data_IF_780213374250
#
_entry.id   IF_780213374250
#
_cell.length_a   1.000
_cell.length_b   1.000
_cell.length_c   1.000
_cell.angle_alpha   90.00
_cell.angle_beta   90.00
_cell.angle_gamma   90.00
#
_symmetry.space_group_name_H-M   'P 1'
#
loop_
_entity.id
_entity.type
_entity.pdbx_description
1 polymer ?
#
# COMPACT_ATOMS: atom_id res chain seq x y z
N UNK A 1 -28.18 37.93 24.39
CA UNK A 1 -26.99 38.14 23.95
C UNK A 1 -26.33 36.47 23.58
N UNK A 2 -26.54 36.69 22.43
CA UNK A 2 -26.06 35.56 21.50
C UNK A 2 -24.77 36.26 20.99
N UNK A 3 -23.81 35.49 21.18
CA UNK A 3 -22.49 35.62 20.75
C UNK A 3 -22.40 35.16 19.58
N UNK A 4 -21.58 35.14 18.27
CA UNK A 4 -21.65 34.57 17.09
C UNK A 4 -21.09 33.07 17.28
N UNK A 5 -21.78 32.20 16.94
CA UNK A 5 -21.25 31.18 16.73
C UNK A 5 -19.73 31.45 15.72
N UNK A 6 -18.86 30.69 15.84
CA UNK A 6 -17.08 30.71 14.99
C UNK A 6 -17.92 29.74 13.80
N UNK A 7 -17.86 30.43 12.42
CA UNK A 7 -17.53 30.04 11.46
C UNK A 7 -16.59 29.49 11.82
N UNK A 8 -16.82 27.77 11.33
CA UNK A 8 -15.26 27.16 11.21
C UNK A 8 -15.07 27.21 9.86
N UNK A 9 -14.31 28.13 9.39
CA UNK A 9 -13.41 28.67 7.91
C UNK A 9 -12.88 26.98 7.84
N UNK A 10 -13.37 25.73 7.60
CA UNK A 10 -12.89 24.97 7.72
C UNK A 10 -12.58 24.61 6.23
N UNK A 11 -11.36 25.40 5.72
CA UNK A 11 -10.53 25.05 4.04
C UNK A 11 -10.53 23.42 4.04
N UNK A 12 -11.54 23.37 2.84
CA UNK A 12 -11.01 21.59 2.31
C UNK A 12 -9.77 21.24 2.64
N UNK A 13 -9.73 19.87 3.10
CA UNK A 13 -8.20 19.49 2.64
C UNK A 13 -8.20 18.57 1.06
N UNK A 14 -7.60 19.10 0.93
CA UNK A 14 -6.99 18.75 -1.00
C UNK A 14 -6.25 17.20 -0.84
N UNK A 15 -6.51 15.74 -1.68
CA UNK A 15 -6.07 14.66 -2.12
C UNK A 15 -5.51 15.08 -3.32
N UNK A 16 -4.12 14.99 -3.81
CA UNK A 16 -3.62 15.14 -5.30
C UNK A 16 -3.23 13.71 -5.27
N UNK A 17 -3.85 13.10 -6.09
CA UNK A 17 -3.62 11.53 -6.43
C UNK A 17 -2.58 11.20 -7.40
N UNK A 18 -1.60 11.37 -7.44
CA UNK A 18 -0.80 11.08 -8.67
C UNK A 18 -0.37 9.87 -9.52
N UNK A 19 -1.00 9.08 -9.89
CA UNK A 19 -0.67 7.84 -10.81
C UNK A 19 0.05 8.13 -11.69
N UNK A 20 0.78 8.86 -12.21
CA UNK A 20 1.67 9.03 -13.32
C UNK A 20 2.86 8.25 -12.67
N UNK A 21 3.25 7.54 -11.64
CA UNK A 21 4.70 7.11 -11.99
C UNK A 21 4.40 6.16 -12.98
N UNK A 22 5.46 4.99 -12.37
CA UNK A 22 5.28 3.79 -13.75
C UNK A 22 4.34 3.54 -12.48
N UNK A 23 3.31 2.78 -13.20
CA UNK A 23 2.16 2.73 -12.41
C UNK A 23 1.35 1.74 -13.31
N UNK A 24 0.39 0.67 -12.83
CA UNK A 24 -0.81 -0.17 -13.33
C UNK A 24 -2.12 0.19 -13.10
N UNK A 25 -2.14 1.30 -12.63
CA UNK A 25 -3.30 1.84 -11.96
C UNK A 25 -4.16 0.46 -10.92
N UNK A 26 -3.38 -0.22 -10.63
CA UNK A 26 -4.08 -1.25 -9.81
C UNK A 26 -4.50 -1.12 -7.70
N UNK A 27 -3.84 -0.19 -7.45
CA UNK A 27 -3.89 0.35 -6.49
C UNK A 27 -5.16 1.63 -5.71
N UNK A 28 -5.18 2.20 -7.26
CA UNK A 28 -6.42 2.85 -7.31
C UNK A 28 -7.53 2.01 -7.66
N UNK A 29 -7.62 1.36 -8.53
CA UNK A 29 -8.58 -0.03 -8.55
C UNK A 29 -8.91 -0.61 -7.07
N UNK A 30 -8.03 -1.22 -6.77
CA UNK A 30 -7.75 -2.01 -5.34
C UNK A 30 -8.69 -1.17 -4.39
N UNK A 31 -8.67 0.34 -4.33
CA UNK A 31 -9.15 1.49 -3.71
C UNK A 31 -10.98 1.34 -3.09
N UNK A 32 -11.42 1.09 -4.85
CA UNK A 32 -12.79 1.33 -5.15
C UNK A 32 -13.17 0.24 -4.58
N UNK A 33 -12.62 -0.52 -3.58
CA UNK A 33 -12.81 -2.42 -3.13
C UNK A 33 -12.92 -2.22 -1.96
N UNK A 34 -12.75 -1.13 -0.89
CA UNK A 34 -13.04 -0.77 0.09
C UNK A 34 -13.79 -0.47 1.17
N UNK A 35 -14.34 -0.75 2.11
CA UNK A 35 -15.49 -1.26 2.46
C UNK A 35 -15.71 -0.58 4.02
N UNK A 36 -14.58 -0.75 4.77
CA UNK A 36 -13.75 0.26 6.13
C UNK A 36 -13.45 1.29 6.25
N UNK A 37 -13.29 2.46 6.11
CA UNK A 37 -14.50 2.98 5.00
C UNK A 37 -14.33 2.77 3.46
N UNK A 38 -15.47 2.92 3.00
CA UNK A 38 -15.58 2.70 1.57
C UNK A 38 -14.78 4.46 0.90
N UNK A 39 -14.19 4.39 -0.03
CA UNK A 39 -14.09 5.54 -0.72
C UNK A 39 -15.21 6.70 -0.74
N UNK A 40 -16.61 6.65 -1.16
CA UNK A 40 -17.34 7.40 -1.18
C UNK A 40 -17.81 7.38 0.05
N UNK A 41 -17.66 6.83 1.18
CA UNK A 41 -17.49 7.31 2.63
C UNK A 41 -16.44 8.09 3.57
N UNK A 42 -15.52 8.00 2.70
CA UNK A 42 -14.03 9.63 2.95
C UNK A 42 -15.20 10.32 2.42
N UNK A 43 -15.14 10.85 0.55
CA UNK A 43 -15.46 11.56 -0.17
C UNK A 43 -16.67 12.51 0.59
N UNK A 44 -18.08 11.60 0.93
CA UNK A 44 -19.02 12.58 1.59
C UNK A 44 -18.97 12.98 2.83
N UNK A 45 -17.83 12.53 3.22
CA UNK A 45 -17.67 13.01 4.93
C UNK A 45 -18.47 12.14 5.63
N UNK A 46 -18.57 11.01 5.34
CA UNK A 46 -19.77 10.17 6.44
C UNK A 46 -19.33 9.77 7.55
N UNK A 47 -17.79 10.00 7.66
CA UNK A 47 -17.58 9.37 8.83
C UNK A 47 -17.35 10.69 9.95
N UNK A 48 -17.68 10.58 11.68
CA UNK A 48 -17.50 11.73 12.50
C UNK A 48 -16.43 12.65 12.74
N UNK A 49 -16.40 13.80 12.00
CA UNK A 49 -15.10 14.53 12.15
C UNK A 49 -14.02 14.52 11.21
N UNK A 50 -14.77 13.57 10.26
CA UNK A 50 -13.35 13.90 8.93
C UNK A 50 -13.60 15.31 8.02
N UNK A 51 -12.57 16.07 8.03
CA UNK A 51 -12.66 17.14 7.33
C UNK A 51 -13.35 17.05 6.00
N UNK A 52 -13.63 17.92 5.47
CA UNK A 52 -13.99 17.97 4.17
C UNK A 52 -13.11 17.88 3.08
N UNK A 53 -13.08 16.68 2.29
CA UNK A 53 -12.10 15.85 1.55
C UNK A 53 -12.65 16.00 0.12
N UNK A 54 -11.58 17.20 -0.77
CA UNK A 54 -11.68 17.48 -2.16
C UNK A 54 -10.51 16.43 -2.80
N UNK A 55 -10.68 15.50 -3.37
CA UNK A 55 -10.12 14.53 -4.15
C UNK A 55 -9.91 14.63 -5.43
N UNK A 56 -8.47 14.93 -5.58
CA UNK A 56 -8.51 15.36 -6.93
C UNK A 56 -7.66 14.07 -7.93
N UNK A 57 -8.24 13.11 -8.97
CA UNK A 57 -8.16 11.81 -8.52
C UNK A 57 -7.67 11.34 -10.07
N UNK A 58 -7.05 10.91 -11.31
CA UNK A 58 -6.92 10.88 -12.63
C UNK A 58 -8.38 9.68 -13.11
N UNK A 59 -8.73 9.08 -11.91
CA UNK A 59 -9.48 7.63 -11.82
C UNK A 59 -10.97 8.25 -11.88
N UNK A 60 -11.29 9.05 -11.00
CA UNK A 60 -12.58 9.24 -10.67
C UNK A 60 -13.05 10.91 -10.73
N UNK A 61 -11.86 11.91 -11.43
CA UNK A 61 -12.38 13.30 -11.33
C UNK A 61 -13.55 13.24 -12.74
N UNK A 62 -13.90 14.16 -12.20
CA UNK A 62 -14.90 15.22 -12.91
C UNK A 62 -14.47 16.00 -14.32
N UNK A 63 -13.26 16.31 -13.43
CA UNK A 63 -12.95 17.84 -14.04
C UNK A 63 -11.80 17.13 -15.05
N UNK A 64 -12.02 17.14 -16.39
CA UNK A 64 -10.93 16.98 -17.53
C UNK A 64 -10.87 17.91 -18.53
N UNK A 65 -9.67 17.33 -19.63
CA UNK A 65 -8.95 18.61 -20.37
C UNK A 65 -8.25 19.10 -20.44
N UNK A 66 -7.66 19.84 -21.02
CA UNK A 66 -5.95 20.50 -21.19
C UNK A 66 -6.19 21.60 -20.38
N UNK A 67 -4.72 21.57 -20.28
CA UNK A 67 -4.54 23.16 -19.63
C UNK A 67 -4.85 24.56 -19.74
N UNK A 68 -5.14 24.92 -18.80
CA UNK A 68 -5.89 26.35 -18.98
C UNK A 68 -7.76 26.22 -19.32
N UNK A 69 -8.01 24.96 -19.64
CA UNK A 69 -9.62 24.64 -19.74
C UNK A 69 -10.49 25.10 -18.83
N UNK A 70 -11.76 25.04 -19.15
CA UNK A 70 -12.67 25.39 -18.09
C UNK A 70 -12.91 23.53 -17.69
N UNK A 71 -12.86 23.61 -16.42
CA UNK A 71 -12.41 21.81 -15.34
C UNK A 71 -11.20 21.72 -15.48
N UNK A 72 -10.21 22.41 -16.22
CA UNK A 72 -8.76 21.78 -16.09
C UNK A 72 -8.31 21.34 -14.91
N UNK A 73 -8.66 19.71 -15.08
CA UNK A 73 -7.79 18.91 -13.62
C UNK A 73 -6.57 19.27 -13.29
N UNK A 74 -5.67 19.10 -14.04
CA UNK A 74 -4.13 19.49 -14.39
C UNK A 74 -3.98 21.01 -13.16
N UNK A 75 -4.60 21.73 -13.27
CA UNK A 75 -4.49 22.93 -12.52
C UNK A 75 -4.92 22.78 -11.15
N UNK A 76 -5.24 21.68 -10.28
CA UNK A 76 -4.93 21.44 -8.84
C UNK A 76 -3.44 21.56 -8.56
N UNK A 77 -3.10 20.78 -9.41
CA UNK A 77 -1.63 20.49 -9.62
C UNK A 77 -0.70 21.88 -9.43
N UNK A 78 -0.77 22.42 -10.85
CA UNK A 78 -0.46 23.76 -10.93
C UNK A 78 -0.27 24.97 -9.62
N UNK A 79 -1.76 24.78 -9.01
CA UNK A 79 -2.38 25.43 -7.54
C UNK A 79 -1.14 25.05 -6.85
N UNK A 80 -0.93 23.63 -5.89
CA UNK A 80 0.04 22.94 -5.55
C UNK A 80 0.81 23.68 -5.81
N UNK A 81 1.93 23.48 -6.41
CA UNK A 81 2.81 24.39 -7.20
C UNK A 81 3.52 25.59 -6.92
N UNK A 82 2.04 26.55 -7.01
CA UNK A 82 2.76 27.54 -6.70
C UNK A 82 2.26 28.25 -5.56
N UNK A 83 1.74 27.28 -4.22
CA UNK A 83 1.56 27.12 -2.82
C UNK A 83 0.04 27.65 -2.81
N UNK A 84 -0.75 27.85 -3.62
CA UNK A 84 -2.51 28.26 -3.78
C UNK A 84 -3.38 27.19 -2.77
N UNK A 85 -2.79 26.29 -2.73
CA UNK A 85 -3.34 24.62 -2.31
C UNK A 85 -2.72 24.66 -0.86
N UNK A 86 -3.68 24.51 0.19
CA UNK A 86 -2.97 24.09 1.40
C UNK A 86 -4.67 24.06 1.97
N UNK A 87 -4.89 22.84 3.42
CA UNK A 87 -3.45 21.68 3.13
C UNK A 87 -3.79 20.82 1.89
N UNK A 88 -2.67 20.21 2.04
CA UNK A 88 -2.74 18.88 0.67
C UNK A 88 -2.35 17.84 1.09
N UNK A 89 -3.04 17.03 1.02
CA UNK A 89 -1.83 15.43 0.88
C UNK A 89 -1.88 15.08 -0.86
N UNK A 90 -0.32 14.56 -0.74
CA UNK A 90 0.51 14.24 -2.55
C UNK A 90 0.18 12.43 -2.14
N UNK A 91 -0.90 11.72 -2.33
CA UNK A 91 -0.67 10.61 -3.22
C UNK A 91 0.36 10.23 -4.08
N UNK A 92 1.28 9.19 -3.89
CA UNK A 92 1.92 8.56 -5.10
C UNK A 92 1.66 7.48 -5.15
N UNK A 93 1.22 6.62 -6.49
CA UNK A 93 0.89 5.76 -7.27
C UNK A 93 1.75 5.37 -8.26
N UNK A 94 2.86 3.97 -7.94
CA UNK A 94 3.58 3.83 -9.19
C UNK A 94 4.92 4.21 -9.04
N UNK A 95 6.33 3.97 -9.13
CA UNK A 95 7.36 4.05 -9.11
C UNK A 95 8.02 5.42 -9.59
N UNK A 96 8.78 6.06 -8.89
CA UNK A 96 9.62 7.05 -9.65
C UNK A 96 10.87 6.89 -10.95
N UNK A 97 10.57 7.15 -11.85
CA UNK A 97 11.63 6.82 -12.93
C UNK A 97 13.02 7.65 -12.65
N UNK A 98 13.99 7.70 -12.90
CA UNK A 98 15.37 8.05 -13.40
C UNK A 98 14.81 8.72 -14.69
N UNK A 99 14.05 9.95 -14.91
CA UNK A 99 14.65 10.50 -15.97
C UNK A 99 15.75 11.30 -16.41
N UNK A 100 16.62 11.33 -15.73
CA UNK A 100 18.28 11.49 -15.80
C UNK A 100 18.86 10.22 -16.64
N UNK A 101 18.08 9.35 -16.78
CA UNK A 101 18.48 8.29 -17.50
C UNK A 101 18.00 8.17 -19.37
N UNK A 102 16.70 9.07 -19.09
CA UNK A 102 15.79 8.97 -20.37
C UNK A 102 16.05 10.14 -21.67
N UNK A 103 17.63 10.23 -21.47
CA UNK A 103 18.09 11.19 -22.68
C UNK A 103 17.18 12.20 -23.33
N UNK A 104 16.97 12.80 -24.15
CA UNK A 104 15.93 13.77 -25.03
C UNK A 104 14.60 13.61 -24.39
N UNK A 105 14.08 12.27 -23.90
CA UNK A 105 12.47 12.08 -23.62
C UNK A 105 12.21 11.89 -22.29
N UNK A 106 11.48 11.15 -21.70
CA UNK A 106 10.98 11.13 -20.80
C UNK A 106 10.37 9.52 -20.95
N UNK A 107 10.67 9.46 -19.32
CA UNK A 107 9.64 7.84 -19.01
C UNK A 107 8.10 7.87 -18.82
N UNK A 108 8.18 8.82 -17.62
CA UNK A 108 6.56 9.25 -17.72
C UNK A 108 6.34 10.53 -17.42
N UNK A 109 5.21 10.77 -17.43
CA UNK A 109 4.62 12.58 -17.85
C UNK A 109 3.00 12.41 -17.31
N UNK A 110 3.31 13.69 -16.55
CA UNK A 110 1.74 14.07 -16.21
C UNK A 110 1.83 15.56 -16.47
N UNK A 111 0.26 16.25 -16.94
CA UNK A 111 0.17 17.17 -17.46
C UNK A 111 1.38 17.95 -18.67
N UNK A 112 1.34 19.83 -18.41
CA UNK A 112 1.65 19.92 -19.81
C UNK A 112 2.58 21.33 -19.07
N UNK A 113 4.07 21.41 -18.99
CA UNK A 113 4.57 22.53 -18.40
C UNK A 113 3.37 23.87 -19.27
N UNK A 114 3.32 24.98 -18.98
CA UNK A 114 2.15 25.88 -19.44
C UNK A 114 3.76 27.09 -20.19
N UNK A 115 4.68 26.73 -19.53
CA UNK A 115 5.54 27.74 -20.28
C UNK A 115 6.56 26.98 -21.52
N UNK A 116 6.83 25.88 -21.39
CA UNK A 116 7.28 25.31 -22.81
C UNK A 116 6.59 24.57 -23.66
N UNK A 117 5.44 23.91 -23.03
CA UNK A 117 4.19 23.47 -23.60
C UNK A 117 4.89 21.83 -23.24
N UNK A 118 5.74 20.92 -23.49
CA UNK A 118 6.55 20.08 -22.65
C UNK A 118 5.63 19.12 -22.08
N UNK A 119 5.78 17.78 -21.73
CA UNK A 119 5.16 16.95 -20.57
C UNK A 119 5.59 17.42 -19.19
N UNK A 120 5.38 17.83 -18.46
CA UNK A 120 5.80 17.47 -17.21
C UNK A 120 6.42 15.96 -16.22
N UNK A 121 7.82 15.67 -16.32
CA UNK A 121 7.55 14.67 -15.73
C UNK A 121 7.16 14.00 -14.84
N UNK A 122 7.19 13.18 -14.31
CA UNK A 122 6.44 12.33 -12.45
C UNK A 122 7.16 12.71 -11.52
N UNK A 123 8.76 12.21 -11.54
CA UNK A 123 9.66 12.81 -10.80
C UNK A 123 9.72 14.62 -11.15
N UNK A 124 9.33 14.98 -11.56
CA UNK A 124 9.60 17.23 -11.32
C UNK A 124 7.92 17.45 -11.10
N UNK A 125 6.80 16.60 -10.89
CA UNK A 125 6.41 16.80 -9.96
C UNK A 125 6.10 16.65 -8.90
N UNK A 126 7.27 15.23 -8.23
CA UNK A 126 7.45 15.13 -6.71
C UNK A 126 8.45 16.34 -6.18
N UNK A 127 9.34 16.88 -7.13
CA UNK A 127 10.28 17.49 -6.66
C UNK A 127 9.57 19.02 -6.34
N UNK A 128 8.24 19.63 -7.22
CA UNK A 128 7.79 20.56 -7.29
C UNK A 128 7.02 20.65 -6.27
N UNK A 129 6.10 19.81 -5.81
CA UNK A 129 4.82 19.49 -4.97
C UNK A 129 5.33 18.33 -3.34
N UNK A 130 6.67 18.20 -3.62
CA UNK A 130 7.13 17.59 -1.97
C UNK A 130 7.15 18.18 -1.04
N UNK A 131 7.89 19.16 -1.26
CA UNK A 131 8.35 20.90 -0.64
C UNK A 131 6.62 21.70 0.27
N UNK A 132 6.19 21.60 -0.66
CA UNK A 132 4.28 22.35 -0.09
C UNK A 132 3.60 21.43 0.27
N UNK A 133 3.54 19.75 0.19
CA UNK A 133 2.62 18.65 0.33
C UNK A 133 2.43 18.82 2.22
N UNK A 134 1.23 19.08 2.64
CA UNK A 134 1.33 18.68 4.09
C UNK A 134 1.79 17.14 4.21
N UNK A 135 1.01 16.14 3.86
CA UNK A 135 1.95 14.87 4.08
C UNK A 135 1.92 14.54 2.60
N UNK A 136 2.98 13.39 2.46
CA UNK A 136 3.00 12.13 1.35
C UNK A 136 2.96 10.71 1.45
N UNK A 137 2.08 10.03 0.39
CA UNK A 137 1.91 8.76 1.14
C UNK A 137 2.20 8.06 -0.35
N UNK A 138 3.00 7.05 -0.32
CA UNK A 138 3.90 5.98 -1.30
C UNK A 138 2.47 5.10 -1.34
N UNK A 139 1.97 4.82 -1.88
CA UNK A 139 0.75 3.61 -1.81
C UNK A 139 1.09 2.71 -3.31
N UNK A 140 1.17 1.72 -2.38
CA UNK A 140 1.87 0.29 -3.31
C UNK A 140 2.83 0.48 -3.63
N UNK A 141 3.34 -0.94 -3.85
CA UNK A 141 4.98 -1.31 -3.40
C UNK A 141 5.55 -0.78 -4.32
N UNK A 142 5.34 -0.40 -5.81
CA UNK A 142 6.02 0.34 -6.67
C UNK A 142 6.24 1.84 -6.35
N UNK A 143 5.28 2.60 -6.04
CA UNK A 143 5.76 3.70 -4.97
C UNK A 143 6.58 3.78 -3.67
N UNK A 144 6.16 2.84 -3.09
CA UNK A 144 6.62 2.55 -1.37
C UNK A 144 8.20 2.26 -2.21
N UNK A 145 8.60 1.21 -2.76
CA UNK A 145 10.01 0.88 -2.95
C UNK A 145 10.44 0.41 -4.57
N UNK A 146 9.52 0.74 -4.74
CA UNK A 146 10.00 0.42 -6.98
C UNK A 146 9.55 -0.83 -7.20
N UNK A 147 9.26 -1.79 -6.19
CA UNK A 147 8.47 -3.18 -6.88
C UNK A 147 8.85 -3.55 -8.09
N UNK A 148 8.20 -4.13 -8.77
CA UNK A 148 8.08 -4.72 -10.13
C UNK A 148 8.88 -3.97 -10.85
N UNK A 149 8.90 -2.28 -11.03
CA UNK A 149 9.54 -1.92 -12.14
C UNK A 149 10.80 -1.41 -12.09
N UNK A 150 11.10 -1.43 -10.22
CA UNK A 150 12.84 -1.73 -10.27
C UNK A 150 13.51 -3.10 -10.39
N UNK A 151 12.51 -3.85 -10.97
CA UNK A 151 12.99 -5.31 -10.71
C UNK A 151 14.93 -5.11 -11.62
N UNK A 152 15.83 -6.42 -11.21
CA UNK A 152 16.76 -6.16 -11.80
C UNK A 152 16.93 -5.94 -13.12
N UNK A 153 17.50 -5.65 -13.38
CA UNK A 153 17.32 -5.32 -15.72
C UNK A 153 16.05 -4.10 -16.05
N UNK A 154 15.73 -3.35 -15.22
CA UNK A 154 14.62 -2.27 -15.85
C UNK A 154 15.49 -1.67 -16.42
N UNK A 155 14.85 -0.89 -17.38
CA UNK A 155 15.79 0.23 -18.18
C UNK A 155 15.40 1.53 -17.49
N UNK A 156 14.58 1.79 -16.82
CA UNK A 156 14.07 3.05 -16.57
C UNK A 156 14.60 3.85 -15.07
N UNK A 157 15.38 3.12 -14.38
CA UNK A 157 16.22 3.35 -13.06
C UNK A 157 15.14 3.48 -12.18
N UNK A 158 14.30 2.92 -12.13
CA UNK A 158 12.90 3.31 -11.10
C UNK A 158 13.16 2.49 -9.54
N UNK A 159 12.40 3.68 -8.74
CA UNK A 159 12.68 3.51 -7.42
C UNK A 159 11.82 4.18 -6.33
N UNK A 160 11.64 4.01 -5.43
CA UNK A 160 10.37 4.39 -4.46
C UNK A 160 10.95 5.34 -3.92
N UNK A 161 9.32 6.36 -3.65
CA UNK A 161 9.00 7.75 -3.18
C UNK A 161 10.31 7.77 -1.92
N UNK A 162 10.86 6.94 -1.04
CA UNK A 162 11.86 6.91 0.14
C UNK A 162 13.43 7.34 -0.59
N UNK A 163 13.40 6.50 -1.69
CA UNK A 163 14.68 6.43 -2.46
C UNK A 163 14.98 7.84 -2.71
N UNK A 164 13.45 8.34 -3.50
CA UNK A 164 13.93 9.61 -4.43
C UNK A 164 14.28 10.63 -3.67
N UNK A 165 13.32 10.92 -2.36
CA UNK A 165 13.23 11.96 -1.45
C UNK A 165 14.60 12.06 -0.36
N UNK A 166 14.88 10.57 0.10
CA UNK A 166 15.18 10.41 1.09
C UNK A 166 14.40 9.69 2.30
N UNK A 167 15.30 8.61 2.77
CA UNK A 167 14.24 7.65 4.18
C UNK A 167 14.05 8.53 5.03
N UNK A 168 14.88 9.76 5.79
CA UNK A 168 14.84 10.53 6.48
C UNK A 168 13.86 11.75 6.19
N UNK A 169 13.09 12.34 5.12
CA UNK A 169 12.81 13.67 4.57
C UNK A 169 11.32 13.20 4.92
N UNK A 170 11.01 14.81 5.59
CA UNK A 170 9.93 15.27 6.42
C UNK A 170 9.19 16.33 5.66
N UNK A 171 8.08 16.22 5.92
CA UNK A 171 7.08 17.21 4.92
C UNK A 171 7.27 18.87 6.56
N UNK A 172 6.64 19.70 5.36
CA UNK A 172 7.12 21.10 5.99
C UNK A 172 6.12 21.09 7.60
N UNK A 173 4.82 20.02 7.66
CA UNK A 173 4.31 19.70 8.77
C UNK A 173 5.10 19.15 9.72
N UNK A 174 6.04 18.44 9.42
CA UNK A 174 7.03 17.05 10.01
C UNK A 174 6.74 16.00 10.25
N UNK A 175 5.61 15.66 9.51
CA UNK A 175 5.27 13.82 8.69
C UNK A 175 6.42 13.49 8.06
N UNK A 176 6.88 12.14 8.20
CA UNK A 176 7.35 11.49 7.57
C UNK A 176 6.55 10.81 6.15
N UNK A 177 7.45 10.31 5.19
CA UNK A 177 6.82 9.56 4.26
C UNK A 177 6.11 8.61 4.57
N UNK A 178 4.53 8.48 3.94
CA UNK A 178 4.09 7.25 4.66
C UNK A 178 3.82 6.09 3.93
N UNK A 179 4.52 5.09 3.58
CA UNK A 179 4.21 3.76 2.83
C UNK A 179 3.45 2.87 3.10
N UNK A 180 2.11 2.94 2.20
CA UNK A 180 1.21 1.94 2.18
C UNK A 180 1.73 0.83 1.26
N UNK A 181 2.24 -0.50 1.42
CA UNK A 181 2.41 -1.28 0.19
C UNK A 181 1.64 -2.27 0.10
N UNK A 182 2.18 -3.21 -1.44
CA UNK A 182 1.01 -4.21 -1.37
C UNK A 182 1.36 -4.41 -3.44
N UNK A 183 1.14 -4.94 -3.50
CA UNK A 183 0.49 -4.92 -5.08
C UNK A 183 -0.38 -6.07 -5.98
N UNK A 184 -1.44 -4.99 -6.02
CA UNK A 184 -1.62 -3.74 -5.33
C UNK A 184 -1.91 -4.19 -3.31
N UNK A 185 -2.08 -2.76 -3.29
CA UNK A 185 -2.52 -2.18 -1.65
C UNK A 185 -3.50 -3.11 -1.26
N UNK A 186 -3.53 -3.96 -0.23
CA UNK A 186 -4.84 -4.39 0.16
C UNK A 186 -6.07 -3.16 0.28
N UNK A 187 -7.43 -3.38 -0.20
CA UNK A 187 -8.45 -1.79 -0.21
C UNK A 187 -8.40 -1.49 1.06
N UNK A 188 -8.72 -2.43 1.92
CA UNK A 188 -9.34 -1.70 3.36
C UNK A 188 -7.81 -1.35 4.20
N UNK A 189 -6.39 -1.45 3.89
CA UNK A 189 -5.24 -1.13 4.83
C UNK A 189 -5.21 0.43 4.13
N UNK A 190 -5.39 1.03 2.79
CA UNK A 190 -5.12 1.59 1.89
C UNK A 190 -6.18 2.97 2.61
N UNK A 191 -7.39 2.53 2.21
CA UNK A 191 -8.68 3.41 2.98
C UNK A 191 -8.44 3.95 4.76
N UNK A 192 -7.86 2.79 5.35
CA UNK A 192 -7.69 3.21 7.31
C UNK A 192 -6.38 3.89 6.83
N UNK A 193 -5.26 4.09 6.03
CA UNK A 193 -4.47 4.55 5.85
C UNK A 193 -4.87 6.61 5.75
N UNK A 194 -5.44 6.44 4.81
CA UNK A 194 -5.96 7.35 4.16
C UNK A 194 -6.48 8.29 5.02
N UNK A 195 -7.51 7.95 5.76
CA UNK A 195 -8.70 8.14 7.19
C UNK A 195 -7.82 8.79 8.78
N UNK A 196 -6.86 7.80 8.44
CA UNK A 196 -5.79 7.85 9.85
C UNK A 196 -5.07 9.44 9.52
N UNK A 197 -4.61 9.41 8.32
CA UNK A 197 -4.01 10.50 7.73
C UNK A 197 -4.59 11.66 7.92
N UNK A 198 -6.06 11.90 7.04
CA UNK A 198 -6.86 12.47 7.30
C UNK A 198 -7.09 13.38 8.87
N UNK A 199 -7.64 12.41 9.55
CA UNK A 199 -7.64 12.97 11.53
C UNK A 199 -6.04 13.56 11.65
N UNK A 200 -5.08 12.91 11.18
CA UNK A 200 -3.49 13.27 11.58
C UNK A 200 -3.76 15.11 11.42
N UNK A 201 -3.71 15.39 10.19
CA UNK A 201 -3.29 16.85 8.99
C UNK A 201 -4.33 17.60 9.89
N UNK A 202 -5.62 16.81 10.02
CA UNK A 202 -6.55 18.00 10.84
C UNK A 202 -6.59 17.92 12.54
N UNK A 203 -5.57 17.66 12.80
CA UNK A 203 -5.27 17.41 14.43
C UNK A 203 -6.53 16.55 15.34
N UNK A 204 -6.86 15.75 14.80
CA UNK A 204 -7.32 14.86 15.53
C UNK A 204 -7.20 13.53 15.85
N UNK A 205 -6.01 12.71 15.20
CA UNK A 205 -5.22 12.23 15.54
C UNK A 205 -4.09 11.95 16.42
N UNK A 206 -3.50 11.35 16.99
CA UNK A 206 -1.85 11.28 16.94
C UNK A 206 -1.01 11.14 15.95
N UNK A 207 0.46 11.06 16.43
CA UNK A 207 1.48 10.51 15.21
C UNK A 207 1.25 9.29 14.82
N UNK A 208 1.37 9.17 13.46
CA UNK A 208 1.17 7.83 12.54
C UNK A 208 2.23 7.08 13.19
N UNK A 209 2.23 5.63 13.83
CA UNK A 209 3.49 4.95 14.31
C UNK A 209 3.67 4.05 12.91
N UNK A 210 5.43 4.35 12.55
CA UNK A 210 5.53 4.02 11.02
C UNK A 210 6.73 2.96 11.96
N UNK A 211 6.80 1.81 11.16
CA UNK A 211 7.98 1.19 11.57
C UNK A 211 8.69 1.73 10.79
N UNK A 212 10.55 0.77 10.40
CA UNK A 212 11.88 0.76 10.08
C UNK A 212 11.54 1.52 8.22
N UNK A 213 10.57 0.56 8.03
CA UNK A 213 10.72 0.58 6.18
C UNK A 213 9.24 1.73 6.15
N UNK A 214 9.06 2.02 7.07
CA UNK A 214 8.02 3.61 7.07
C UNK A 214 6.46 3.17 6.58
N UNK A 215 6.08 1.92 7.47
CA UNK A 215 4.39 1.71 7.17
C UNK A 215 3.77 1.29 8.20
N UNK A 216 2.37 1.63 8.15
CA UNK A 216 1.93 1.99 9.51
C UNK A 216 2.10 0.61 10.01
N UNK A 217 2.64 0.53 11.45
CA UNK A 217 2.70 -0.47 12.42
C UNK A 217 1.33 -1.18 12.31
N UNK A 218 0.50 -0.91 13.12
CA UNK A 218 -0.80 -1.83 13.55
C UNK A 218 -1.11 -2.85 11.68
N UNK A 219 -0.98 -2.01 10.92
CA UNK A 219 -1.26 -3.26 9.22
C UNK A 219 -0.23 -4.12 9.07
N UNK A 220 1.12 -3.39 9.31
CA UNK A 220 2.55 -4.30 8.73
C UNK A 220 3.72 -4.61 10.03
N UNK A 221 3.19 -4.86 11.20
CA UNK A 221 3.94 -5.38 12.26
C UNK A 221 4.06 -6.86 12.31
N UNK A 222 2.91 -7.48 11.87
CA UNK A 222 2.74 -8.93 12.09
C UNK A 222 2.91 -9.51 10.79
N UNK A 223 3.39 -10.66 10.87
CA UNK A 223 3.75 -11.50 9.73
C UNK A 223 2.79 -12.14 9.03
N UNK A 224 2.71 -12.29 7.46
CA UNK A 224 1.85 -13.19 7.47
C UNK A 224 1.26 -14.54 7.65
N UNK A 225 2.60 -15.22 8.18
CA UNK A 225 2.66 -16.42 8.65
C UNK A 225 1.59 -16.63 10.59
N UNK A 226 1.85 -15.23 10.59
CA UNK A 226 1.38 -14.75 12.45
C UNK A 226 -0.45 -15.38 11.95
N UNK A 227 -1.02 -14.91 11.10
CA UNK A 227 -2.38 -14.43 10.37
C UNK A 227 -2.35 -15.70 9.67
N UNK A 228 -1.74 -16.55 9.24
CA UNK A 228 -2.31 -18.25 8.30
C UNK A 228 -3.22 -18.84 9.07
N UNK A 229 -4.59 -19.24 8.97
CA UNK A 229 -4.79 -20.33 9.16
C UNK A 229 -4.35 -21.38 8.88
N UNK A 230 -3.61 -21.90 8.18
CA UNK A 230 -2.50 -23.11 7.59
C UNK A 230 -1.42 -23.19 8.63
N UNK A 231 -1.13 -22.03 9.86
CA UNK A 231 -0.25 -22.12 10.31
C UNK A 231 -0.25 -23.39 11.42
N UNK A 232 -1.30 -23.96 11.87
CA UNK A 232 -1.06 -25.15 12.64
C UNK A 232 -0.27 -26.63 11.59
N UNK A 233 -0.27 -26.48 10.37
CA UNK A 233 0.07 -27.71 9.66
C UNK A 233 1.62 -27.41 9.74
N UNK A 234 2.13 -26.30 9.18
CA UNK A 234 3.23 -26.01 9.61
C UNK A 234 4.25 -25.99 11.03
N UNK A 235 3.56 -26.17 12.02
CA UNK A 235 3.77 -26.29 13.24
C UNK A 235 3.70 -27.79 13.63
N UNK A 236 3.11 -28.44 12.98
CA UNK A 236 2.98 -30.41 13.04
C UNK A 236 4.29 -30.67 12.05
N UNK A 237 4.85 -29.72 11.46
CA UNK A 237 5.22 -30.50 9.89
C UNK A 237 4.48 -30.89 9.09
N UNK A 238 3.72 -30.84 8.66
CA UNK A 238 2.62 -31.21 7.65
C UNK A 238 3.14 -30.17 6.47
N UNK A 239 3.04 -30.54 5.54
CA UNK A 239 3.99 -29.90 4.21
C UNK A 239 2.99 -30.28 3.36
N UNK A 240 2.51 -28.75 1.97
CA UNK A 240 1.85 -29.51 0.99
C UNK A 240 3.31 -29.45 0.19
N UNK A 241 3.10 -30.90 -0.66
CA UNK A 241 4.32 -30.84 -1.79
C UNK A 241 3.78 -30.56 -3.55
N UNK A 242 2.66 -30.31 -3.24
CA UNK A 242 2.60 -29.42 -4.55
C UNK A 242 0.72 -28.82 -4.46
N UNK A 243 0.39 -27.77 -5.20
CA UNK A 243 -0.61 -26.85 -5.13
C UNK A 243 -2.04 -27.49 -4.62
N UNK A 244 -2.49 -28.90 -5.06
CA UNK A 244 -3.66 -29.27 -4.62
C UNK A 244 -3.17 -29.53 -3.34
N UNK A 245 -3.15 -29.16 -2.33
CA UNK A 245 -3.22 -29.47 -0.82
C UNK A 245 -3.69 -28.40 -0.02
N UNK A 246 -4.36 -28.93 1.29
CA UNK A 246 -5.35 -27.94 2.36
C UNK A 246 -3.65 -27.61 3.28
N UNK A 247 -2.40 -28.25 2.83
CA UNK A 247 -1.47 -27.97 4.36
C UNK A 247 -0.99 -26.59 3.83
N UNK A 248 0.26 -26.91 4.59
CA UNK A 248 1.10 -25.19 4.15
C UNK A 248 2.01 -25.30 3.39
N UNK A 249 2.06 -24.20 2.73
CA UNK A 249 2.87 -23.99 1.41
C UNK A 249 3.94 -23.65 1.24
N UNK A 250 4.76 -23.86 2.60
CA UNK A 250 6.46 -23.40 2.55
C UNK A 250 7.49 -24.25 1.29
N UNK A 251 7.21 -25.17 1.10
CA UNK A 251 7.50 -26.25 1.06
C UNK A 251 7.43 -25.98 -1.10
N UNK A 252 6.57 -25.20 -0.91
CA UNK A 252 6.19 -24.80 -2.62
C UNK A 252 6.37 -23.32 -3.19
N UNK A 253 6.55 -22.83 -2.13
CA UNK A 253 7.22 -21.14 -2.42
C UNK A 253 6.72 -20.31 -1.34
N UNK A 254 6.42 -20.79 -0.07
CA UNK A 254 5.26 -19.31 0.41
C UNK A 254 6.86 -18.92 1.23
N UNK A 255 6.40 -17.47 1.08
CA UNK A 255 7.44 -16.52 1.89
C UNK A 255 6.90 -15.94 3.52
N UNK A 256 5.59 -16.52 3.54
CA UNK A 256 4.86 -15.71 4.90
C UNK A 256 5.08 -15.67 5.89
N UNK A 257 6.31 -16.56 6.12
CA UNK A 257 7.09 -16.38 7.38
C UNK A 257 7.71 -15.37 7.55
N UNK A 258 8.57 -14.35 6.84
CA UNK A 258 9.30 -13.37 6.55
C UNK A 258 8.66 -12.04 5.83
N UNK A 259 7.60 -11.86 5.77
CA UNK A 259 6.73 -10.91 4.98
C UNK A 259 6.00 -10.24 5.74
N UNK A 260 5.61 -9.37 5.90
CA UNK A 260 4.95 -8.28 6.56
C UNK A 260 3.97 -7.86 6.32
N UNK A 261 2.54 -8.22 6.41
CA UNK A 261 1.39 -8.00 5.58
C UNK A 261 0.46 -8.75 6.52
N UNK A 262 -0.74 -8.31 7.12
CA UNK A 262 -2.03 -8.65 7.58
C UNK A 262 -2.88 -9.53 6.55
N UNK A 263 -2.87 -9.65 5.35
CA UNK A 263 -3.81 -10.22 4.53
C UNK A 263 -4.82 -11.38 4.86
N UNK A 264 -3.59 -12.68 5.71
CA UNK A 264 -4.05 -14.04 5.99
C UNK A 264 -4.70 -14.34 7.19
N UNK A 265 -4.64 -12.86 7.80
CA UNK A 265 -5.53 -12.73 9.14
C UNK A 265 -6.54 -11.98 8.87
N UNK A 266 -6.89 -10.79 7.66
CA UNK A 266 -7.50 -10.38 7.68
C UNK A 266 -8.49 -10.67 6.07
N UNK A 267 -8.42 -11.32 5.17
CA UNK A 267 -8.79 -11.48 3.67
C UNK A 267 -8.31 -10.48 3.26
N UNK A 268 -9.10 -10.44 1.89
CA UNK A 268 -8.86 -9.78 0.84
C UNK A 268 -10.24 -8.63 0.57
N UNK A 269 -11.16 -8.99 0.34
CA UNK A 269 -12.21 -8.23 0.57
C UNK A 269 -13.20 -8.73 0.92
N UNK A 270 -14.22 -8.10 2.23
CA UNK A 270 -15.04 -8.79 3.30
C UNK A 270 -14.53 -9.70 4.31
N UNK A 271 -13.08 -9.97 4.16
CA UNK A 271 -13.05 -10.98 4.83
C UNK A 271 -12.32 -12.57 3.90
N UNK A 272 -13.23 -12.24 2.50
CA UNK A 272 -13.09 -13.24 1.52
C UNK A 272 -11.60 -13.18 0.78
N UNK A 273 -11.04 -14.42 -0.21
CA UNK A 273 -9.75 -14.38 -0.33
C UNK A 273 -8.45 -14.38 0.62
N UNK A 274 -7.52 -13.38 -0.39
CA UNK A 274 -5.94 -13.87 0.37
C UNK A 274 -5.06 -14.77 -0.60
N UNK A 275 -4.10 -14.85 0.43
CA UNK A 275 -2.97 -15.32 -0.21
C UNK A 275 -2.71 -16.93 0.22
N UNK A 276 -1.86 -16.80 1.25
CA UNK A 276 -1.61 -18.74 1.46
C UNK A 276 -2.86 -19.61 1.85
N UNK A 277 -3.86 -18.51 2.89
CA UNK A 277 -4.84 -19.32 3.87
C UNK A 277 -6.04 -19.69 2.28
N UNK A 278 -5.87 -19.11 1.31
CA UNK A 278 -6.54 -20.12 0.14
C UNK A 278 -6.01 -20.34 -0.76
N UNK A 279 -4.44 -20.93 -0.68
CA UNK A 279 -4.04 -21.75 -1.53
C UNK A 279 -2.99 -20.88 -2.51
N UNK A 280 -2.97 -19.86 -2.25
CA UNK A 280 -1.69 -19.17 -2.96
C UNK A 280 -0.18 -18.76 -2.59
N UNK A 281 0.55 -19.20 -2.93
CA UNK A 281 1.75 -18.83 -1.89
C UNK A 281 1.91 -17.54 -1.49
N UNK A 282 2.51 -17.07 -0.63
CA UNK A 282 2.92 -15.23 -0.26
C UNK A 282 4.47 -15.54 -0.97
N UNK A 283 3.74 -13.76 -2.06
CA UNK A 283 5.66 -14.49 -3.15
C UNK A 283 6.09 -12.71 -2.28
N UNK A 284 5.88 -12.14 -1.01
CA UNK A 284 6.41 -10.97 -0.66
C UNK A 284 5.96 -9.30 -1.40
N UNK A 285 4.77 -9.64 -1.43
CA UNK A 285 4.61 -8.30 -2.70
C UNK A 285 4.52 -7.19 -1.58
N UNK A 286 4.41 -6.89 -0.83
CA UNK A 286 4.53 -5.56 0.22
C UNK A 286 6.19 -5.46 0.84
N UNK A 287 7.02 -6.13 0.60
CA UNK A 287 8.52 -6.09 1.28
C UNK A 287 9.15 -5.33 0.04
N UNK A 288 10.21 -4.27 1.13
CA UNK A 288 11.33 -3.60 -0.13
C UNK A 288 12.14 -4.18 -1.05
N UNK A 289 12.31 -5.92 -1.06
CA UNK A 289 13.17 -6.81 -2.07
C UNK A 289 12.17 -7.40 -2.54
N UNK A 290 11.00 -7.12 -2.95
CA UNK A 290 9.99 -7.41 -3.79
C UNK A 290 10.26 -6.77 -5.07
N UNK A 291 10.50 -7.57 -6.74
CA UNK A 291 10.58 -9.37 -6.97
C UNK A 291 11.64 -9.87 -6.01
N UNK A 292 12.41 -9.30 -6.74
CA UNK A 292 14.40 -9.46 -6.87
C UNK A 292 14.83 -11.08 -5.91
N UNK A 293 14.07 -10.51 -4.78
CA UNK A 293 14.67 -11.46 -3.48
C UNK A 293 14.00 -12.81 -2.86
N UNK A 294 13.04 -12.35 -3.66
CA UNK A 294 11.85 -13.53 -3.77
C UNK A 294 11.62 -14.69 -4.80
N UNK A 295 12.76 -13.94 -5.75
CA UNK A 295 12.48 -14.88 -7.39
C UNK A 295 13.45 -16.03 -7.04
N UNK A 296 12.91 -17.44 -7.57
CA UNK A 296 11.83 -17.85 -8.28
C UNK A 296 10.95 -18.20 -7.70
N UNK A 297 9.53 -17.66 -7.66
CA UNK A 297 8.68 -17.89 -6.45
C UNK A 297 8.21 -18.84 -6.26
N UNK A 298 8.19 -19.65 -6.56
CA UNK A 298 7.53 -21.15 -6.89
C UNK A 298 8.78 -22.23 -6.43
N UNK A 299 9.84 -21.67 -5.85
CA UNK A 299 11.06 -22.69 -4.98
C UNK A 299 10.83 -22.35 -3.51
N UNK A 300 11.38 -23.95 -2.87
CA UNK A 300 11.47 -23.44 -1.26
C UNK A 300 12.31 -21.95 -0.88
N UNK A 301 11.55 -21.17 0.11
CA UNK A 301 12.57 -20.17 0.60
C UNK A 301 13.59 -20.63 1.32
N UNK A 302 15.00 -19.80 0.79
CA UNK A 302 16.39 -20.42 0.91
C UNK A 302 16.17 -19.49 2.80
N UNK A 303 16.45 -20.21 3.58
CA UNK A 303 16.68 -19.85 4.88
C UNK A 303 17.00 -21.18 5.73
N UNK A 304 16.74 -21.19 6.75
CA UNK A 304 16.44 -22.05 8.36
C UNK A 304 15.17 -22.84 7.78
N UNK A 305 15.11 -23.63 7.07
CA UNK A 305 13.86 -24.41 7.27
C UNK A 305 13.06 -24.29 8.19
N UNK A 306 11.96 -24.60 8.55
CA UNK A 306 11.55 -25.35 9.99
C UNK A 306 12.73 -26.27 10.71
N UNK A 307 13.21 -25.71 11.75
CA UNK A 307 13.89 -26.44 12.30
C UNK A 307 12.82 -27.54 12.79
N UNK A 308 12.75 -28.98 12.20
CA UNK A 308 11.83 -29.79 11.93
C UNK A 308 11.70 -30.22 13.90
N UNK A 309 11.22 -29.52 14.75
CA UNK A 309 10.94 -29.96 15.60
C UNK A 309 10.36 -31.37 15.64
N UNK A 310 11.34 -31.96 16.25
CA UNK A 310 11.26 -33.84 16.03
C UNK A 310 9.89 -34.24 17.09
N UNK A 311 9.48 -33.15 17.98
CA UNK A 311 7.68 -33.88 18.42
C UNK A 311 6.57 -33.23 17.54
N UNK A 312 6.62 -33.21 15.92
CA UNK A 312 5.56 -32.82 15.40
C UNK A 312 4.90 -33.89 15.06
N UNK A 313 5.25 -35.05 14.50
CA UNK A 313 4.73 -36.49 14.63
C UNK A 313 3.78 -37.08 15.92
N UNK A 314 4.98 -36.28 17.10
CA UNK A 314 3.81 -36.76 18.15
C UNK A 314 3.25 -36.30 18.55
N UNK A 315 3.12 -35.12 18.52
CA UNK A 315 1.75 -33.99 18.43
C UNK A 315 0.64 -34.67 17.81
N UNK A 316 0.50 -34.85 16.34
CA UNK A 316 0.02 -35.41 15.78
C UNK A 316 -0.60 -36.71 16.07
N UNK A 317 0.09 -37.38 16.87
CA UNK A 317 0.08 -39.21 17.20
C UNK A 317 -0.76 -38.80 18.39
N UNK A 318 -0.48 -37.52 19.44
CA UNK A 318 -1.19 -37.68 20.81
C UNK A 318 -2.64 -37.07 20.75
N UNK A 319 -3.08 -36.07 19.60
CA UNK A 319 -4.26 -34.83 19.31
C UNK A 319 -5.14 -36.70 18.37
N UNK A 320 -4.77 -37.40 17.72
CA UNK A 320 -5.00 -38.41 17.26
C UNK A 320 -5.63 -39.39 17.99
N UNK A 321 -4.76 -39.66 19.38
CA UNK A 321 -5.48 -40.43 20.04
C UNK A 321 -6.51 -40.08 21.20
N UNK A 322 -6.60 -38.56 21.47
CA UNK A 322 -7.26 -38.16 21.74
C UNK A 322 -8.89 -37.71 21.00
N UNK A 323 -8.58 -37.30 20.17
CA UNK A 323 -9.78 -37.80 19.18
C UNK A 323 -10.54 -39.04 19.04
N UNK A 324 -9.91 -39.99 19.09
CA UNK A 324 -10.73 -41.21 18.91
C UNK A 324 -11.08 -41.60 20.33
N UNK A 325 -10.73 -41.42 21.53
CA UNK A 325 -11.07 -41.49 22.77
C UNK A 325 -12.35 -40.78 22.72
N UNK A 326 -12.53 -39.04 22.36
CA UNK A 326 -13.47 -38.57 22.57
C UNK A 326 -14.57 -38.79 21.70
N UNK A 327 -14.51 -39.92 20.97
CA UNK A 327 -15.63 -40.14 20.40
C UNK A 327 -15.83 -38.98 18.63
N UNK A 328 -15.11 -38.04 18.45
CA UNK A 328 -14.62 -37.37 17.64
C UNK A 328 -13.85 -38.16 16.48
N UNK A 329 -13.42 -38.80 16.31
CA UNK A 329 -12.45 -39.78 15.34
C UNK A 329 -13.19 -41.24 14.56
N UNK A 330 -14.43 -41.50 14.89
CA UNK A 330 -15.03 -42.67 14.50
C UNK A 330 -16.29 -41.31 13.29
N UNK A 331 -16.24 -42.20 11.86
CA UNK A 331 -17.29 -41.72 10.66
C UNK A 331 -16.67 -39.95 10.43
N UNK A 332 -15.51 -40.36 9.70
CA UNK A 332 -15.34 -40.59 7.92
C UNK A 332 -14.31 -41.05 7.61
#
# INVERSE_FOLDING_TARGET
MNGPLVENDARALHILWMNAGLSCDGESVSLTAATQPSIEEIVAGALPGLPQVEMHWPYFDFDSGPDQGAGSFIEWWHRAERGELEPFILVVEGSVPDEGSAGAGYWSGFGTDPRTGQPIPASDWLDRLAPHATAIMAVGTCAAYGGVHAMAGNPTGAMGVPDYLGWDWKSKAGLPIVCVPGCPTHPDNLAESIVHLLYRVSGQAPEIALDEALRPRWLFESTVHSGCDRASYYDSSDFATGYDSSSCLVKVGCWGQVVRCNVAKRGWINGVGGCPNVGGICIACTMPGFPDKFMPFMEEPGGPGPAAADYGPLVRTLRGFTLRVTGAGADR
#
